data_IF_490550805964
#
_entry.id   IF_490550805964
#
_cell.length_a   1.000
_cell.length_b   1.000
_cell.length_c   1.000
_cell.angle_alpha   90.00
_cell.angle_beta   90.00
_cell.angle_gamma   90.00
#
_symmetry.space_group_name_H-M   'P 1'
#
loop_
_entity.id
_entity.type
_entity.pdbx_description
1 polymer ?
#
# COMPACT_ATOMS: atom_id res chain seq x y z
N UNK A 1 -55.44 6.31 -7.63
CA UNK A 1 -54.17 7.09 -6.96
C UNK A 1 -52.63 6.87 -7.34
N UNK A 2 -52.10 6.97 -7.89
CA UNK A 2 -50.46 7.25 -8.06
C UNK A 2 -50.11 5.22 -7.98
N UNK A 3 -49.86 4.90 -9.05
CA UNK A 3 -48.68 4.76 -9.85
C UNK A 3 -47.23 4.90 -9.54
N UNK A 4 -46.00 3.99 -10.15
CA UNK A 4 -44.97 4.28 -10.13
C UNK A 4 -44.77 2.45 -10.44
N UNK A 5 -44.20 2.46 -12.22
CA UNK A 5 -43.92 1.36 -12.72
C UNK A 5 -42.36 1.59 -13.20
N UNK A 6 -41.51 0.40 -13.56
CA UNK A 6 -40.75 0.19 -14.12
C UNK A 6 -39.22 0.76 -14.39
N UNK A 7 -38.23 -0.01 -14.75
CA UNK A 7 -37.16 0.12 -15.60
C UNK A 7 -35.78 0.91 -15.35
N UNK A 8 -34.95 0.67 -14.94
CA UNK A 8 -33.79 0.44 -16.50
C UNK A 8 -32.39 0.19 -15.92
N UNK A 9 -31.84 -1.24 -16.46
CA UNK A 9 -30.34 -1.29 -16.76
C UNK A 9 -29.85 0.06 -17.36
N UNK A 10 -28.60 0.08 -17.39
CA UNK A 10 -27.55 0.53 -18.88
C UNK A 10 -27.76 2.04 -18.60
N UNK A 11 -26.18 2.78 -18.07
CA UNK A 11 -25.44 3.50 -18.97
C UNK A 11 -24.38 3.89 -18.00
N UNK A 12 -23.26 3.16 -17.62
CA UNK A 12 -21.76 3.61 -17.10
C UNK A 12 -21.16 2.96 -18.29
N UNK A 13 -20.90 3.38 -19.36
CA UNK A 13 -19.83 3.28 -20.64
C UNK A 13 -19.72 3.94 -21.52
N UNK A 14 -19.79 5.26 -21.74
CA UNK A 14 -20.04 6.18 -22.48
C UNK A 14 -18.93 7.58 -22.14
N UNK A 15 -18.13 7.60 -21.19
CA UNK A 15 -17.22 8.73 -21.15
C UNK A 15 -15.87 8.32 -20.86
N UNK A 16 -14.96 7.41 -21.77
CA UNK A 16 -13.59 7.17 -21.47
C UNK A 16 -13.19 8.28 -22.66
N UNK A 17 -13.71 7.88 -23.78
CA UNK A 17 -12.48 8.23 -24.88
C UNK A 17 -12.35 9.77 -25.48
N UNK A 18 -13.51 10.41 -24.77
CA UNK A 18 -13.68 12.10 -25.14
C UNK A 18 -12.60 12.55 -24.04
N UNK A 19 -12.18 12.00 -22.66
CA UNK A 19 -11.28 12.47 -21.66
C UNK A 19 -9.87 12.48 -22.08
N UNK A 20 -9.55 11.10 -22.82
CA UNK A 20 -8.22 11.06 -23.44
C UNK A 20 -7.45 11.87 -24.53
N UNK A 21 -8.77 12.28 -25.33
CA UNK A 21 -8.26 13.09 -26.66
C UNK A 21 -8.00 14.42 -26.08
N UNK A 22 -8.48 15.01 -24.87
CA UNK A 22 -8.54 16.46 -24.28
C UNK A 22 -7.21 16.38 -23.70
N UNK A 23 -6.62 15.24 -22.94
CA UNK A 23 -5.37 14.74 -22.53
C UNK A 23 -4.05 15.06 -23.51
N UNK A 24 -4.26 14.19 -24.27
CA UNK A 24 -3.19 14.06 -25.86
C UNK A 24 -3.00 15.24 -26.10
N UNK A 25 -4.25 16.05 -26.51
CA UNK A 25 -4.42 17.61 -27.56
C UNK A 25 -3.51 18.67 -26.46
N UNK A 26 -3.96 18.52 -25.01
CA UNK A 26 -2.88 19.64 -23.86
C UNK A 26 -1.83 19.24 -24.01
N UNK A 27 -1.16 17.65 -23.88
CA UNK A 27 0.50 17.26 -24.18
C UNK A 27 0.85 17.95 -25.29
N UNK A 28 0.21 17.95 -26.56
CA UNK A 28 0.93 18.56 -27.75
C UNK A 28 1.08 19.83 -28.04
N UNK A 29 0.42 20.63 -27.36
CA UNK A 29 0.07 21.90 -27.27
C UNK A 29 0.32 22.75 -26.06
N UNK A 30 1.04 22.99 -25.39
CA UNK A 30 1.40 23.76 -23.74
C UNK A 30 0.97 25.21 -23.71
N UNK A 31 0.90 25.67 -25.04
CA UNK A 31 0.40 27.55 -25.37
C UNK A 31 -1.49 27.14 -24.97
N UNK A 32 -2.08 26.30 -24.86
CA UNK A 32 -3.11 25.92 -25.06
C UNK A 32 -3.59 25.52 -23.44
N UNK A 33 -2.98 24.94 -22.62
CA UNK A 33 -2.98 24.85 -21.09
C UNK A 33 -2.77 26.04 -20.50
N UNK A 34 -1.54 27.04 -20.85
CA UNK A 34 -1.15 28.38 -20.34
C UNK A 34 -2.49 29.29 -20.97
N UNK A 35 -3.30 29.45 -21.73
CA UNK A 35 -4.76 30.41 -21.71
C UNK A 35 -5.93 30.02 -20.94
N UNK A 36 -5.25 28.51 -21.04
CA UNK A 36 -6.78 28.28 -20.18
C UNK A 36 -6.64 28.48 -18.48
N UNK A 37 -5.23 28.21 -18.08
CA UNK A 37 -4.91 28.52 -16.99
C UNK A 37 -4.86 30.00 -16.47
N UNK A 38 -5.12 30.66 -17.75
CA UNK A 38 -5.25 32.07 -17.63
C UNK A 38 -6.55 32.47 -17.42
N UNK A 39 -7.72 31.63 -17.59
CA UNK A 39 -8.79 32.09 -17.84
C UNK A 39 -9.47 32.26 -16.41
N UNK A 40 -10.07 33.38 -16.04
CA UNK A 40 -10.37 34.03 -14.60
C UNK A 40 -11.47 32.54 -13.61
N UNK A 41 -11.89 31.84 -14.48
CA UNK A 41 -12.93 30.40 -14.26
C UNK A 41 -11.98 29.39 -13.99
N UNK A 42 -11.07 29.33 -14.94
CA UNK A 42 -10.23 28.03 -14.40
C UNK A 42 -9.10 28.61 -13.33
N UNK A 43 -8.90 29.73 -13.01
CA UNK A 43 -8.01 30.17 -11.91
C UNK A 43 -8.65 29.46 -10.60
N UNK A 44 -10.17 29.84 -10.50
CA UNK A 44 -10.64 29.63 -9.21
C UNK A 44 -10.39 28.37 -9.11
N UNK A 45 -10.12 27.27 -10.05
CA UNK A 45 -10.44 25.82 -10.08
C UNK A 45 -9.01 24.98 -9.99
N UNK A 46 -7.82 25.73 -9.95
CA UNK A 46 -6.41 25.78 -9.59
C UNK A 46 -6.15 25.14 -8.35
N UNK A 47 -6.09 23.52 -8.04
CA UNK A 47 -5.87 23.21 -6.91
C UNK A 47 -4.24 22.90 -6.63
N UNK A 48 -3.48 23.24 -6.21
CA UNK A 48 -2.07 23.29 -5.90
C UNK A 48 -1.91 22.16 -4.79
N UNK A 49 -1.61 21.10 -5.66
CA UNK A 49 -1.24 19.55 -4.82
C UNK A 49 -0.21 19.77 -4.76
N UNK A 50 0.22 19.02 -3.28
CA UNK A 50 2.03 18.89 -3.30
C UNK A 50 1.89 17.55 -2.66
N UNK A 51 2.91 16.42 -3.06
CA UNK A 51 3.50 15.42 -2.24
C UNK A 51 4.43 15.25 -1.54
N UNK A 52 4.74 15.30 -0.62
CA UNK A 52 6.38 14.94 -0.45
C UNK A 52 6.16 14.96 1.36
N UNK A 53 7.05 15.08 2.20
CA UNK A 53 7.70 14.90 3.55
C UNK A 53 7.11 16.23 4.29
N UNK A 54 8.05 17.14 3.19
CA UNK A 54 8.11 18.77 3.88
C UNK A 54 7.10 19.58 2.16
N UNK A 55 6.68 20.31 2.37
CA UNK A 55 6.08 21.51 1.41
C UNK A 55 7.57 22.03 0.78
N UNK A 56 7.34 22.37 -0.91
CA UNK A 56 8.16 23.53 -1.18
C UNK A 56 8.45 24.81 -0.35
N UNK A 57 9.95 24.85 -0.74
CA UNK A 57 10.52 26.05 -0.46
C UNK A 57 9.44 27.48 -0.12
N UNK A 58 9.20 27.79 -1.42
CA UNK A 58 8.15 28.79 -2.09
C UNK A 58 7.28 28.65 -0.65
N UNK A 59 6.44 28.13 -0.80
CA UNK A 59 5.43 28.08 -0.40
C UNK A 59 5.28 27.98 1.74
N UNK A 60 6.96 27.17 2.13
CA UNK A 60 7.27 27.02 3.73
C UNK A 60 7.70 28.75 3.61
N UNK A 61 8.14 29.78 2.95
CA UNK A 61 8.17 31.15 3.16
C UNK A 61 6.69 31.52 2.80
N UNK A 62 6.09 31.20 2.40
CA UNK A 62 4.74 32.00 2.73
C UNK A 62 3.82 31.54 4.02
N UNK A 63 4.13 30.09 4.69
CA UNK A 63 3.82 29.66 5.81
C UNK A 63 4.66 30.24 6.74
N UNK A 64 5.61 31.11 7.08
CA UNK A 64 6.34 31.63 7.87
C UNK A 64 5.87 33.08 8.08
N UNK A 65 5.71 33.89 6.44
CA UNK A 65 5.08 34.96 6.24
C UNK A 65 3.79 35.32 7.53
N UNK A 66 3.05 34.45 7.03
CA UNK A 66 1.58 34.56 7.35
C UNK A 66 1.91 33.94 9.35
N UNK A 67 2.81 32.77 10.03
CA UNK A 67 3.07 32.96 11.08
C UNK A 67 4.21 33.04 11.10
N UNK A 68 5.01 33.91 11.58
CA UNK A 68 6.43 33.46 12.28
C UNK A 68 7.00 32.26 12.72
N UNK A 69 7.71 31.75 12.28
CA UNK A 69 8.69 30.70 12.70
C UNK A 69 7.75 29.54 12.84
N UNK A 70 6.43 29.23 11.74
CA UNK A 70 5.69 28.25 11.68
C UNK A 70 6.60 27.21 10.75
N UNK A 71 7.39 27.82 9.66
CA UNK A 71 8.09 26.68 8.53
C UNK A 71 8.62 25.72 9.46
N UNK A 72 9.61 26.33 10.35
CA UNK A 72 10.42 25.56 11.47
C UNK A 72 9.76 24.61 12.11
N UNK A 73 8.53 24.96 12.99
CA UNK A 73 7.95 24.28 13.49
C UNK A 73 6.95 23.12 12.67
N UNK A 74 6.96 23.28 11.49
CA UNK A 74 6.61 22.83 10.59
C UNK A 74 7.45 21.44 9.81
N UNK A 75 8.52 21.61 9.80
CA UNK A 75 9.99 20.88 9.25
C UNK A 75 10.05 20.11 10.73
N UNK A 76 10.68 20.55 11.71
CA UNK A 76 10.29 19.63 13.23
C UNK A 76 9.21 18.67 13.08
N UNK A 77 7.92 19.12 13.10
CA UNK A 77 6.63 18.09 12.88
C UNK A 77 6.98 16.86 12.24
N UNK A 78 7.55 17.12 10.68
CA UNK A 78 7.43 16.13 9.56
C UNK A 78 8.83 15.15 10.39
N UNK A 79 10.30 15.51 11.11
CA UNK A 79 10.98 15.31 11.39
C UNK A 79 10.71 14.15 12.29
N UNK A 80 9.85 14.84 13.47
CA UNK A 80 9.56 14.11 14.18
C UNK A 80 8.50 13.35 14.00
N UNK A 81 6.97 12.98 12.84
CA UNK A 81 7.08 12.01 12.16
C UNK A 81 7.61 11.05 11.20
N UNK A 82 8.51 10.89 10.66
CA UNK A 82 9.84 10.55 10.24
C UNK A 82 10.58 9.75 10.74
N UNK A 83 11.10 10.54 11.90
CA UNK A 83 11.51 9.35 13.05
C UNK A 83 10.37 8.36 13.80
N UNK A 84 9.92 8.85 14.20
CA UNK A 84 8.30 7.92 15.09
C UNK A 84 8.31 6.59 13.66
N UNK A 85 8.26 7.04 12.64
CA UNK A 85 7.85 6.01 10.95
C UNK A 85 8.81 5.05 11.42
N UNK A 86 10.21 5.76 11.46
CA UNK A 86 11.61 4.87 11.55
C UNK A 86 11.51 3.73 12.66
N UNK A 87 11.21 4.17 13.66
CA UNK A 87 11.37 3.40 14.95
C UNK A 87 10.39 2.86 14.67
N UNK A 88 9.18 2.71 14.13
CA UNK A 88 8.24 1.37 14.19
C UNK A 88 8.89 0.41 12.73
N UNK A 89 9.50 1.03 11.93
CA UNK A 89 9.81 0.09 11.18
C UNK A 89 10.96 -0.70 11.59
N UNK A 90 12.03 0.32 12.36
CA UNK A 90 13.43 -0.82 13.24
C UNK A 90 12.41 -1.66 14.00
N UNK A 91 11.47 -1.60 14.63
CA UNK A 91 10.99 -2.22 16.11
C UNK A 91 10.12 -3.53 15.01
N UNK A 92 9.22 -3.07 14.08
CA UNK A 92 8.90 -4.06 13.20
C UNK A 92 9.58 -5.74 12.84
N UNK A 93 11.15 -4.85 12.20
CA UNK A 93 12.67 -5.68 12.04
C UNK A 93 12.52 -6.47 13.39
N UNK A 94 12.88 -5.90 14.45
CA UNK A 94 13.09 -6.69 15.81
C UNK A 94 11.87 -8.17 16.29
N UNK A 95 10.76 -7.45 16.05
CA UNK A 95 9.53 -8.30 16.46
C UNK A 95 9.42 -9.78 15.45
N UNK A 96 9.47 -9.06 13.97
CA UNK A 96 9.74 -10.77 13.12
C UNK A 96 11.14 -11.37 13.26
N UNK A 97 12.36 -10.59 14.01
CA UNK A 97 13.43 -12.13 13.37
C UNK A 97 13.25 -12.32 15.00
N UNK A 98 12.67 -12.00 16.02
CA UNK A 98 12.26 -12.60 17.32
C UNK A 98 11.04 -14.00 16.72
N UNK A 99 9.53 -13.53 16.07
CA UNK A 99 9.09 -14.46 15.66
C UNK A 99 9.65 -15.62 15.04
N UNK A 100 10.62 -14.93 14.11
CA UNK A 100 11.33 -16.55 13.85
C UNK A 100 12.62 -17.41 14.49
N UNK A 101 12.88 -16.98 15.14
CA UNK A 101 13.67 -17.69 16.10
C UNK A 101 12.85 -18.40 17.03
N UNK A 102 11.31 -18.02 17.52
CA UNK A 102 10.37 -18.72 17.71
C UNK A 102 9.74 -19.83 17.24
N UNK A 103 9.56 -19.64 15.75
CA UNK A 103 9.03 -20.41 15.47
C UNK A 103 10.18 -21.32 14.90
N UNK A 104 11.29 -20.99 14.75
CA UNK A 104 12.25 -22.37 14.88
C UNK A 104 12.56 -23.23 15.65
N UNK A 105 12.58 -22.74 17.37
CA UNK A 105 12.22 -23.62 18.40
C UNK A 105 11.47 -24.50 17.78
N UNK A 106 10.18 -23.89 17.87
CA UNK A 106 9.02 -24.62 18.02
C UNK A 106 9.02 -26.32 16.77
N UNK A 107 9.45 -25.26 15.73
CA UNK A 107 9.56 -26.38 14.58
C UNK A 107 11.10 -27.67 15.15
N UNK A 108 11.62 -27.19 15.89
CA UNK A 108 12.95 -28.38 16.25
C UNK A 108 12.37 -29.10 17.03
N UNK A 109 11.48 -28.94 17.94
CA UNK A 109 10.75 -29.52 19.19
C UNK A 109 9.82 -30.51 18.92
N UNK A 110 9.35 -30.11 17.72
CA UNK A 110 8.24 -30.56 17.17
C UNK A 110 9.12 -32.12 16.04
N UNK A 111 10.12 -31.77 15.61
CA UNK A 111 10.80 -32.51 14.82
C UNK A 111 11.51 -33.65 16.11
N UNK A 112 11.93 -32.99 17.02
CA UNK A 112 11.95 -34.25 18.56
C UNK A 112 11.57 -34.87 18.64
N UNK A 113 10.11 -34.44 18.62
CA UNK A 113 8.99 -35.03 19.31
C UNK A 113 8.61 -36.71 18.23
N UNK A 114 9.08 -36.04 16.93
CA UNK A 114 8.55 -36.91 15.72
C UNK A 114 9.99 -38.49 15.73
N UNK A 115 10.88 -38.00 16.12
CA UNK A 115 12.37 -38.84 15.86
C UNK A 115 11.66 -39.81 17.34
N UNK A 116 11.38 -39.24 18.35
CA UNK A 116 11.12 -40.16 20.14
C UNK A 116 9.98 -40.91 19.93
N UNK A 117 8.99 -40.61 18.82
CA UNK A 117 7.51 -41.15 18.35
C UNK A 117 8.07 -42.78 17.70
N UNK A 118 8.83 -42.27 16.38
CA UNK A 118 9.59 -43.47 15.89
C UNK A 118 10.50 -44.44 16.54
N UNK A 119 11.35 -43.91 17.10
CA UNK A 119 12.15 -44.96 18.22
C UNK A 119 11.58 -45.35 19.01
N UNK A 120 10.54 -45.11 19.52
CA UNK A 120 9.22 -45.85 20.50
C UNK A 120 8.52 -46.70 19.63
N UNK A 121 9.03 -47.16 18.21
CA UNK A 121 8.17 -47.86 17.59
C UNK A 121 6.69 -47.25 16.99
N UNK A 122 6.21 -46.49 17.44
CA UNK A 122 5.11 -45.68 16.83
C UNK A 122 4.79 -44.85 15.74
N UNK A 123 5.75 -45.38 14.29
CA UNK A 123 6.02 -45.20 13.01
C UNK A 123 4.23 -44.39 12.50
N UNK A 124 3.21 -45.04 13.14
CA UNK A 124 2.12 -43.89 12.43
C UNK A 124 1.54 -42.62 12.75
N UNK A 125 2.05 -42.78 14.00
CA UNK A 125 1.97 -41.03 14.93
C UNK A 125 2.79 -40.03 14.70
N UNK A 126 4.29 -40.93 14.33
CA UNK A 126 5.59 -39.74 13.80
C UNK A 126 5.55 -39.39 12.15
N UNK A 127 4.67 -40.25 11.67
CA UNK A 127 4.42 -39.94 10.22
C UNK A 127 3.34 -38.87 9.69
N UNK A 128 2.37 -39.07 10.69
CA UNK A 128 0.95 -38.06 10.71
C UNK A 128 1.95 -36.93 10.72
N UNK A 129 2.61 -37.00 12.21
CA UNK A 129 3.15 -35.55 12.51
C UNK A 129 3.91 -34.73 11.70
N UNK A 130 4.99 -35.45 10.80
CA UNK A 130 5.73 -35.19 9.54
C UNK A 130 4.75 -34.72 8.52
N UNK A 131 3.70 -35.95 8.33
CA UNK A 131 2.94 -35.39 6.77
C UNK A 131 2.49 -34.30 7.04
N UNK A 132 1.67 -33.70 8.69
CA UNK A 132 0.84 -32.49 8.88
C UNK A 132 1.64 -30.96 8.28
N UNK A 133 2.81 -31.34 9.18
CA UNK A 133 3.98 -30.73 8.86
C UNK A 133 4.29 -29.91 7.44
N UNK A 134 4.59 -31.00 6.55
CA UNK A 134 4.78 -31.09 5.15
C UNK A 134 4.08 -30.46 4.13
N UNK A 135 2.34 -30.92 4.65
CA UNK A 135 1.47 -30.23 4.24
C UNK A 135 1.33 -29.20 4.28
N UNK A 136 1.34 -27.92 5.64
CA UNK A 136 1.02 -26.62 5.98
C UNK A 136 2.40 -26.24 5.25
N UNK A 137 3.51 -26.48 5.48
CA UNK A 137 4.83 -25.73 4.96
C UNK A 137 4.50 -25.30 3.02
N UNK A 138 4.09 -26.79 2.42
CA UNK A 138 3.73 -27.00 1.15
C UNK A 138 2.85 -25.59 0.53
N UNK A 139 1.41 -25.84 1.55
CA UNK A 139 0.22 -25.00 1.54
C UNK A 139 0.78 -23.37 1.89
N UNK A 140 1.87 -22.99 2.56
CA UNK A 140 2.05 -21.68 2.80
C UNK A 140 2.91 -21.24 1.67
N UNK A 141 3.97 -21.62 1.24
CA UNK A 141 4.67 -21.75 0.28
C UNK A 141 3.76 -21.20 -1.45
N UNK A 142 2.53 -22.14 -1.35
CA UNK A 142 1.59 -21.58 -2.26
C UNK A 142 1.00 -20.42 -2.50
N UNK A 143 0.26 -20.16 -1.09
CA UNK A 143 -0.26 -19.30 -0.66
C UNK A 143 0.54 -18.15 -0.97
N UNK A 144 1.87 -17.82 -0.35
CA UNK A 144 2.61 -17.04 -0.40
C UNK A 144 3.15 -16.68 -1.85
N UNK A 145 3.65 -17.73 -2.99
CA UNK A 145 3.59 -17.72 -4.49
C UNK A 145 1.98 -16.64 -5.08
N UNK A 146 1.14 -17.21 -5.10
CA UNK A 146 -0.12 -16.55 -5.08
C UNK A 146 -0.13 -15.02 -4.83
N UNK A 147 0.15 -14.76 -3.32
CA UNK A 147 0.00 -13.37 -3.44
C UNK A 147 0.68 -12.30 -3.63
N UNK A 148 2.42 -13.06 -4.22
CA UNK A 148 3.27 -12.33 -4.71
C UNK A 148 3.10 -12.01 -5.79
N UNK A 149 2.08 -12.72 -6.76
CA UNK A 149 1.56 -12.52 -8.43
C UNK A 149 0.75 -11.48 -8.05
N UNK A 150 -0.31 -11.19 -7.40
CA UNK A 150 -1.50 -10.28 -7.65
C UNK A 150 -1.04 -8.58 -7.09
N UNK A 151 0.20 -9.08 -6.21
CA UNK A 151 0.89 -7.56 -6.26
C UNK A 151 1.23 -6.65 -6.88
N UNK A 152 1.66 -7.55 -7.91
CA UNK A 152 2.64 -7.27 -9.45
C UNK A 152 1.69 -6.51 -10.43
N UNK A 153 0.05 -7.05 -10.99
CA UNK A 153 -0.33 -7.24 -11.11
C UNK A 153 -1.24 -5.90 -10.82
N UNK A 154 -1.07 -5.62 -9.68
CA UNK A 154 -2.11 -4.31 -9.07
C UNK A 154 -0.79 -3.05 -9.32
N UNK A 155 0.39 -2.92 -9.51
CA UNK A 155 1.29 -2.18 -9.82
C UNK A 155 1.55 -1.65 -10.79
N UNK A 156 1.12 -2.52 -12.03
CA UNK A 156 0.88 -2.47 -13.37
C UNK A 156 -0.37 -2.22 -14.09
N UNK A 157 -1.29 -1.55 -13.77
CA UNK A 157 -2.65 -1.69 -14.05
C UNK A 157 -3.02 -0.23 -13.80
#
# INVERSE_FOLDING_TARGET
>A
MQKKPDSKSTSLKSTNNQTDDLVASVIENPEVLSRVLDTPKVQAIVLKHFQGPVPPPAMLKEYNDVIPGLANRLIELTEKEQSHRHSIESDNVKISKRGQIMSFFVVLIIIFAAILFGLNGNTVLAGILVGIDLAALVTAFIAGKYYSIKTTDSENE
#
